data_IF_401549947808
#
_entry.id   IF_401549947808
#
_cell.length_a   1.000
_cell.length_b   1.000
_cell.length_c   1.000
_cell.angle_alpha   90.00
_cell.angle_beta   90.00
_cell.angle_gamma   90.00
#
_symmetry.space_group_name_H-M   'P 1'
#
loop_
_entity.id
_entity.type
_entity.pdbx_description
1 polymer ?
#
# COMPACT_ATOMS: atom_id res chain seq x y z
N UNK A 1 -17.81 -6.71 -17.60
CA UNK A 1 -16.02 -7.01 -17.18
C UNK A 1 -15.55 -5.32 -16.70
N UNK A 2 -14.49 -5.20 -15.91
CA UNK A 2 -14.39 -3.55 -15.68
C UNK A 2 -13.47 -3.53 -17.15
N UNK A 3 -13.35 -2.15 -17.64
CA UNK A 3 -12.64 -1.58 -19.26
C UNK A 3 -11.30 -0.94 -18.38
N UNK A 4 -10.04 -1.55 -19.06
CA UNK A 4 -9.10 -1.12 -18.30
C UNK A 4 -8.25 -0.43 -19.51
N UNK A 5 -7.96 1.06 -20.20
CA UNK A 5 -7.35 1.37 -20.44
C UNK A 5 -5.63 1.07 -20.36
N UNK A 6 -4.90 0.36 -21.31
CA UNK A 6 -3.64 0.50 -21.38
C UNK A 6 -3.02 1.89 -22.05
N UNK A 7 -2.31 2.58 -21.00
CA UNK A 7 -1.52 3.93 -21.78
C UNK A 7 -0.05 3.09 -21.19
N UNK A 8 0.58 3.33 -22.45
CA UNK A 8 2.38 3.02 -22.64
C UNK A 8 2.93 3.09 -23.85
N UNK A 9 4.08 3.20 -23.85
CA UNK A 9 4.95 3.42 -24.80
C UNK A 9 5.34 2.50 -25.81
N UNK A 10 4.50 1.45 -26.52
CA UNK A 10 4.52 0.38 -27.56
C UNK A 10 4.44 -1.12 -26.29
N UNK A 11 3.52 -0.89 -25.35
CA UNK A 11 3.37 -1.98 -24.65
C UNK A 11 3.00 -3.43 -25.77
N UNK A 12 2.06 -2.65 -26.48
CA UNK A 12 1.39 -3.76 -27.48
C UNK A 12 2.23 -4.29 -28.33
N UNK A 13 3.43 -3.72 -28.62
CA UNK A 13 4.98 -4.88 -29.22
C UNK A 13 4.95 -5.36 -28.24
N UNK A 14 5.30 -5.28 -27.35
CA UNK A 14 6.46 -6.10 -26.01
C UNK A 14 5.62 -7.48 -25.82
N UNK A 15 6.61 -8.16 -24.93
CA UNK A 15 6.02 -9.30 -24.49
C UNK A 15 5.61 -9.39 -23.28
N UNK A 16 5.18 -7.91 -22.92
CA UNK A 16 4.73 -7.64 -21.31
C UNK A 16 3.49 -7.52 -22.03
N UNK A 17 2.66 -7.13 -23.11
CA UNK A 17 1.19 -7.15 -23.27
C UNK A 17 0.13 -8.28 -22.60
N UNK A 18 0.86 -9.52 -23.07
CA UNK A 18 0.28 -11.34 -22.89
C UNK A 18 -0.11 -11.09 -21.09
N UNK A 19 0.80 -10.65 -20.24
CA UNK A 19 1.14 -11.08 -18.92
C UNK A 19 -0.15 -10.00 -18.42
N UNK A 20 -0.06 -8.68 -18.82
CA UNK A 20 -1.18 -7.65 -18.68
C UNK A 20 -2.31 -7.89 -18.92
N UNK A 21 -2.77 -8.73 -19.89
CA UNK A 21 -4.28 -9.17 -20.24
C UNK A 21 -4.29 -10.38 -19.38
N UNK A 22 -3.24 -11.43 -19.47
CA UNK A 22 -4.01 -12.16 -18.33
C UNK A 22 -4.06 -12.25 -17.08
N UNK A 23 -3.43 -11.20 -15.96
CA UNK A 23 -3.85 -10.16 -15.09
C UNK A 23 -4.93 -9.88 -14.94
N UNK A 24 -5.77 -9.05 -16.20
CA UNK A 24 -6.91 -8.52 -15.88
C UNK A 24 -7.94 -9.63 -15.93
N UNK A 25 -7.67 -10.50 -17.54
CA UNK A 25 -8.71 -11.85 -17.68
C UNK A 25 -8.48 -12.28 -16.09
N UNK A 26 -7.85 -12.11 -15.04
CA UNK A 26 -7.65 -13.48 -13.92
C UNK A 26 -9.20 -12.52 -12.70
N UNK A 27 -8.79 -11.47 -12.66
CA UNK A 27 -10.06 -10.61 -12.04
C UNK A 27 -11.04 -9.80 -12.90
N UNK A 28 -11.40 -10.52 -13.93
CA UNK A 28 -12.94 -10.56 -14.70
C UNK A 28 -13.14 -8.76 -15.06
N UNK A 29 -11.37 -8.82 -15.80
CA UNK A 29 -11.49 -7.55 -15.92
C UNK A 29 -10.81 -7.73 -17.67
N UNK A 30 -10.95 -6.58 -18.67
CA UNK A 30 -10.77 -6.45 -19.77
C UNK A 30 -9.49 -5.46 -20.52
N UNK A 31 -8.39 -5.65 -20.79
CA UNK A 31 -7.93 -4.63 -21.52
C UNK A 31 -8.07 -4.07 -23.14
N UNK A 32 -8.23 -2.56 -22.76
CA UNK A 32 -8.48 -1.72 -23.99
C UNK A 32 -7.18 -0.78 -24.38
N UNK A 33 -6.73 -0.45 -26.08
CA UNK A 33 -6.27 0.18 -26.42
C UNK A 33 -6.91 0.97 -26.92
N UNK A 34 -6.63 2.61 -26.57
CA UNK A 34 -7.08 3.88 -26.87
C UNK A 34 -6.71 4.19 -28.31
N UNK A 35 -7.72 4.09 -29.30
CA UNK A 35 -7.26 4.21 -30.59
C UNK A 35 -7.29 5.58 -30.57
N UNK A 36 -5.68 6.25 -31.12
CA UNK A 36 -5.94 7.30 -31.78
C UNK A 36 -5.62 7.59 -33.07
N UNK A 37 -6.21 8.68 -33.40
CA UNK A 37 -5.32 8.90 -35.11
C UNK A 37 -3.99 10.07 -35.03
N UNK A 38 -3.37 10.01 -36.22
CA UNK A 38 -2.01 10.99 -36.14
C UNK A 38 -2.18 12.48 -35.73
N UNK A 39 -3.15 12.94 -36.31
CA UNK A 39 -3.17 14.32 -36.32
C UNK A 39 -3.54 14.46 -34.47
N UNK A 40 -4.82 13.73 -34.12
CA UNK A 40 -4.85 14.25 -32.56
C UNK A 40 -3.46 13.84 -31.54
N UNK A 41 -2.30 13.02 -31.83
CA UNK A 41 -1.19 12.96 -31.40
C UNK A 41 -0.49 14.19 -31.04
N UNK A 42 -0.61 14.75 -32.27
CA UNK A 42 0.59 16.17 -32.57
C UNK A 42 -0.37 17.75 -32.01
N UNK A 43 -2.00 17.32 -32.04
CA UNK A 43 -2.68 18.04 -31.10
C UNK A 43 -2.62 18.35 -29.47
N UNK A 44 -2.69 17.13 -28.85
CA UNK A 44 -2.71 16.56 -27.80
C UNK A 44 -1.24 16.99 -27.00
N UNK A 45 -0.16 16.60 -28.05
CA UNK A 45 1.72 16.49 -27.54
C UNK A 45 1.52 18.48 -27.40
N UNK A 46 0.75 19.11 -27.89
CA UNK A 46 0.88 20.75 -27.85
C UNK A 46 0.49 20.80 -26.70
N UNK A 47 -0.88 20.36 -26.22
CA UNK A 47 -1.39 20.73 -25.09
C UNK A 47 -1.28 20.29 -23.67
N UNK A 48 -0.53 19.43 -23.64
CA UNK A 48 -0.32 18.81 -22.61
C UNK A 48 1.43 19.71 -21.91
N UNK A 49 1.81 20.50 -22.31
CA UNK A 49 2.97 21.03 -22.07
C UNK A 49 4.02 20.71 -21.43
N UNK A 50 4.55 18.85 -21.35
CA UNK A 50 5.37 18.04 -21.55
C UNK A 50 5.95 17.68 -22.46
N UNK A 51 7.21 18.12 -22.99
CA UNK A 51 8.19 17.62 -23.91
C UNK A 51 8.50 16.19 -24.17
N UNK A 52 8.28 15.23 -24.67
CA UNK A 52 8.93 14.24 -25.15
C UNK A 52 9.29 13.81 -26.86
N UNK A 53 10.03 13.40 -27.05
CA UNK A 53 11.41 13.19 -28.11
C UNK A 53 10.45 11.86 -28.96
N UNK A 54 10.37 10.75 -27.67
CA UNK A 54 9.37 9.35 -28.85
C UNK A 54 8.46 9.62 -29.14
N UNK A 55 8.00 9.23 -30.51
CA UNK A 55 7.03 9.09 -30.59
C UNK A 55 6.11 8.17 -30.22
N UNK A 56 6.71 7.10 -29.63
CA UNK A 56 6.07 6.00 -28.62
C UNK A 56 5.32 6.89 -27.35
N UNK A 57 5.79 7.71 -27.00
CA UNK A 57 5.32 8.73 -25.89
C UNK A 57 4.58 9.49 -25.88
N UNK A 58 5.07 9.93 -27.60
CA UNK A 58 3.85 11.34 -27.87
C UNK A 58 2.26 10.75 -27.98
N UNK A 59 2.47 9.27 -28.37
CA UNK A 59 0.94 8.45 -28.46
C UNK A 59 0.53 8.41 -26.85
N UNK A 60 1.48 7.35 -25.98
CA UNK A 60 0.95 6.92 -24.65
C UNK A 60 0.15 9.22 -23.78
N UNK A 61 0.65 9.85 -24.14
CA UNK A 61 0.26 11.19 -23.62
C UNK A 61 -1.31 11.56 -24.43
N UNK A 62 -1.28 11.39 -25.85
CA UNK A 62 -2.38 11.36 -26.86
C UNK A 62 -3.33 10.07 -25.95
N UNK A 63 -3.25 9.11 -25.70
CA UNK A 63 -4.17 8.00 -25.12
C UNK A 63 -4.75 8.56 -23.90
N UNK A 64 -3.78 9.33 -23.11
CA UNK A 64 -4.24 10.03 -21.87
C UNK A 64 -5.00 10.69 -21.70
N UNK A 65 -4.79 11.93 -23.14
CA UNK A 65 -5.74 12.77 -23.14
C UNK A 65 -7.16 12.36 -23.33
N UNK A 66 -7.36 11.57 -24.43
CA UNK A 66 -8.57 10.80 -25.18
C UNK A 66 -9.63 9.99 -24.02
N UNK A 67 -8.72 9.54 -22.78
CA UNK A 67 -9.79 9.16 -21.87
C UNK A 67 -10.13 10.37 -21.12
N UNK A 68 -9.20 11.32 -20.68
CA UNK A 68 -9.89 12.52 -19.80
C UNK A 68 -10.82 13.16 -20.33
N UNK A 69 -10.66 13.64 -21.75
CA UNK A 69 -11.82 14.35 -22.61
C UNK A 69 -13.12 13.18 -23.42
N UNK A 70 -12.77 12.33 -22.32
CA UNK A 70 -14.25 11.00 -22.51
C UNK A 70 -13.90 10.59 -24.15
N UNK A 71 -13.46 10.63 -25.10
CA UNK A 71 -13.39 10.18 -26.18
C UNK A 71 -13.33 8.37 -26.43
N UNK A 72 -12.45 7.99 -25.17
CA UNK A 72 -12.10 7.02 -24.47
C UNK A 72 -13.06 6.54 -23.33
N UNK A 73 -14.00 5.29 -23.69
CA UNK A 73 -14.45 5.52 -22.39
C UNK A 73 -13.88 4.09 -21.62
N UNK A 74 -13.46 4.30 -20.58
CA UNK A 74 -12.83 3.29 -19.63
C UNK A 74 -13.03 3.52 -18.00
N UNK A 75 -13.09 2.34 -17.67
CA UNK A 75 -13.66 2.03 -15.97
C UNK A 75 -11.98 2.57 -15.40
N UNK A 76 -11.48 2.12 -15.64
CA UNK A 76 -9.96 2.31 -15.13
C UNK A 76 -8.41 2.39 -16.06
N UNK A 77 -7.46 3.17 -15.50
CA UNK A 77 -6.17 3.24 -16.37
C UNK A 77 -5.13 2.52 -15.57
N UNK A 78 -4.44 1.57 -16.50
CA UNK A 78 -2.92 1.13 -16.27
C UNK A 78 -2.47 1.95 -17.43
N UNK A 79 -0.82 2.60 -16.44
CA UNK A 79 0.02 3.16 -17.08
C UNK A 79 1.33 2.45 -16.86
N UNK A 80 2.04 2.34 -17.44
CA UNK A 80 3.13 1.09 -17.74
C UNK A 80 4.37 1.63 -19.04
N UNK A 81 5.80 1.84 -18.25
CA UNK A 81 6.79 2.24 -19.12
C UNK A 81 7.86 0.79 -18.85
N UNK A 82 8.86 0.39 -19.46
CA UNK A 82 9.81 0.03 -19.25
C UNK A 82 10.99 0.94 -18.09
N UNK A 83 11.23 0.08 -17.30
CA UNK A 83 12.00 0.51 -15.87
C UNK A 83 13.61 1.47 -16.84
N UNK A 84 13.92 0.83 -17.79
CA UNK A 84 15.45 1.72 -18.67
C UNK A 84 15.31 2.69 -19.21
N UNK A 85 14.39 3.44 -19.23
CA UNK A 85 13.78 4.44 -20.02
C UNK A 85 13.39 5.91 -18.97
N UNK A 86 14.49 6.69 -18.89
CA UNK A 86 14.13 7.58 -17.95
C UNK A 86 12.90 8.59 -18.66
N UNK A 87 13.24 8.92 -19.80
CA UNK A 87 12.34 10.05 -20.00
C UNK A 87 10.81 9.11 -20.08
N UNK A 88 10.74 7.84 -20.45
CA UNK A 88 9.43 7.17 -20.29
C UNK A 88 9.23 6.81 -18.32
N UNK A 89 9.82 6.87 -17.42
CA UNK A 89 9.69 7.37 -16.21
C UNK A 89 9.22 8.70 -15.96
N UNK A 90 9.66 9.99 -16.41
CA UNK A 90 9.14 11.15 -16.52
C UNK A 90 7.63 10.95 -17.22
N UNK A 91 7.64 11.05 -17.75
CA UNK A 91 5.96 11.01 -18.85
C UNK A 91 5.32 9.72 -18.37
N UNK A 92 5.49 8.66 -17.48
CA UNK A 92 4.85 8.06 -16.91
C UNK A 92 4.00 8.89 -15.54
N UNK A 93 4.98 9.43 -14.86
CA UNK A 93 4.69 10.25 -13.36
C UNK A 93 3.61 11.13 -14.33
N UNK A 94 3.83 12.21 -15.31
CA UNK A 94 3.14 13.13 -15.57
C UNK A 94 1.58 12.74 -16.11
N UNK A 95 2.13 11.58 -17.37
CA UNK A 95 0.31 11.25 -17.27
C UNK A 95 -0.38 10.95 -16.07
N UNK A 96 0.69 9.83 -15.56
CA UNK A 96 -0.72 9.50 -13.95
C UNK A 96 -1.63 11.14 -13.56
N UNK A 97 -0.45 12.00 -13.35
CA UNK A 97 -0.90 12.90 -12.37
C UNK A 97 -1.94 13.84 -13.16
N UNK A 98 -1.96 13.70 -15.22
CA UNK A 98 -2.53 14.47 -15.46
C UNK A 98 -3.59 14.13 -15.32
N UNK A 99 -3.95 12.52 -15.62
CA UNK A 99 -5.57 11.70 -15.27
C UNK A 99 -6.16 11.85 -13.82
N UNK A 100 -5.08 11.96 -13.14
CA UNK A 100 -5.95 12.05 -11.87
C UNK A 100 -6.57 13.23 -11.65
N UNK A 101 -5.52 14.38 -11.89
CA UNK A 101 -6.29 16.35 -11.66
C UNK A 101 -7.34 16.29 -12.67
N UNK A 102 -7.97 15.48 -13.78
CA UNK A 102 -8.66 16.04 -14.58
C UNK A 102 -9.85 14.82 -14.55
N UNK A 103 -10.02 13.61 -14.43
CA UNK A 103 -10.59 12.36 -14.41
C UNK A 103 -11.18 12.04 -12.60
N UNK A 104 -12.30 11.33 -12.46
CA UNK A 104 -12.00 10.41 -11.28
C UNK A 104 -11.85 9.05 -11.43
N UNK A 105 -11.23 8.48 -12.48
CA UNK A 105 -10.97 7.14 -13.08
C UNK A 105 -9.83 6.79 -12.37
N UNK A 106 -9.37 5.65 -12.10
CA UNK A 106 -8.76 4.92 -10.98
C UNK A 106 -7.40 4.60 -11.67
N UNK A 107 -6.26 5.09 -11.16
CA UNK A 107 -4.72 4.83 -12.21
C UNK A 107 -4.02 3.99 -11.61
N UNK A 108 -3.49 3.38 -11.94
CA UNK A 108 -2.07 2.24 -11.63
C UNK A 108 -0.97 2.28 -12.23
N UNK A 109 0.31 2.48 -11.58
CA UNK A 109 1.11 3.00 -12.76
C UNK A 109 2.22 1.47 -12.64
N UNK A 110 2.83 1.03 -13.91
CA UNK A 110 3.57 0.09 -13.57
C UNK A 110 5.14 0.25 -14.38
N UNK A 111 6.25 -0.12 -13.84
CA UNK A 111 7.59 -0.38 -13.98
C UNK A 111 8.13 -1.73 -14.42
N UNK A 112 7.67 -2.01 -15.90
CA UNK A 112 7.90 -3.53 -15.85
C UNK A 112 9.67 -3.33 -16.23
N UNK A 113 9.86 -4.45 -15.97
CA UNK A 113 11.08 -4.85 -16.96
C UNK A 113 10.98 -6.44 -17.54
N UNK A 114 12.03 -6.91 -17.96
CA UNK A 114 12.26 -8.11 -19.29
C UNK A 114 11.73 -8.99 -18.40
N UNK A 115 11.72 -9.44 -16.91
CA UNK A 115 11.19 -10.32 -16.14
C UNK A 115 10.09 -9.75 -15.70
N UNK A 116 9.11 -9.95 -15.41
CA UNK A 116 7.69 -9.41 -14.55
C UNK A 116 7.52 -9.80 -13.33
N UNK A 117 7.61 -9.79 -12.34
CA UNK A 117 7.27 -10.26 -10.96
C UNK A 117 6.39 -9.85 -11.23
N UNK A 118 5.35 -11.62 -11.60
CA UNK A 118 3.89 -11.89 -11.68
C UNK A 118 2.83 -11.86 -10.77
N UNK A 119 3.79 -11.89 -9.19
CA UNK A 119 2.96 -11.32 -7.98
C UNK A 119 2.50 -9.80 -7.69
N UNK A 120 3.70 -8.90 -7.85
CA UNK A 120 3.31 -7.26 -8.10
C UNK A 120 2.62 -7.03 -9.29
N UNK A 121 2.50 -8.07 -10.46
CA UNK A 121 1.29 -7.04 -11.36
C UNK A 121 -0.16 -7.69 -10.99
N UNK A 122 -0.04 -8.83 -10.61
CA UNK A 122 -1.45 -9.38 -10.23
C UNK A 122 -1.70 -8.53 -8.92
N UNK A 123 -1.37 -8.44 -8.26
CA UNK A 123 -1.44 -7.48 -6.74
C UNK A 123 -2.26 -5.81 -7.54
N UNK A 124 -1.39 -5.75 -8.03
CA UNK A 124 -1.49 -4.03 -8.86
C UNK A 124 -2.83 -3.95 -9.66
N UNK A 125 -3.21 -5.08 -10.41
CA UNK A 125 -4.64 -5.70 -11.67
C UNK A 125 -5.29 -5.55 -10.42
N UNK A 126 -5.42 -6.23 -9.17
CA UNK A 126 -6.63 -7.06 -8.34
C UNK A 126 -6.99 -5.55 -7.78
N UNK A 127 -5.94 -4.84 -7.80
CA UNK A 127 -6.23 -3.28 -6.81
C UNK A 127 -6.78 -2.70 -7.35
N UNK A 128 -6.54 -2.36 -8.82
CA UNK A 128 -7.02 -1.70 -9.64
C UNK A 128 -8.79 -1.70 -10.08
N UNK A 129 -8.81 -2.98 -9.80
CA UNK A 129 -10.18 -3.95 -10.80
C UNK A 129 -11.24 -4.06 -9.11
N UNK A 130 -10.82 -3.96 -7.82
CA UNK A 130 -11.38 -3.84 -7.26
C UNK A 130 -11.98 -1.77 -6.82
N UNK A 131 -10.81 -1.36 -6.50
CA UNK A 131 -11.62 -0.19 -6.65
C UNK A 131 -13.11 0.32 -7.49
N UNK A 132 -12.37 0.03 -8.78
CA UNK A 132 -14.09 0.09 -9.90
C UNK A 132 -14.84 -0.87 -9.21
N UNK A 133 -15.12 -2.20 -9.40
CA UNK A 133 -16.17 -3.86 -8.89
C UNK A 133 -16.15 -3.67 -7.89
N UNK A 134 -16.11 -3.46 -6.60
CA UNK A 134 -16.24 -2.79 -5.83
C UNK A 134 -16.17 -1.40 -4.72
N UNK A 135 -16.41 -0.39 -5.63
CA UNK A 135 -16.89 0.77 -5.11
C UNK A 135 -17.68 0.78 -3.71
N UNK A 136 -18.66 0.09 -4.14
CA UNK A 136 -20.13 0.26 -3.37
C UNK A 136 -19.93 0.28 -1.74
N UNK A 137 -19.10 -1.01 -1.50
CA UNK A 137 -18.47 -1.90 -0.37
C UNK A 137 -17.02 -0.71 0.16
N UNK A 138 -16.17 -0.56 -0.65
CA UNK A 138 -15.16 0.87 -0.21
C UNK A 138 -15.72 2.18 -0.01
N UNK A 139 -17.01 2.24 -0.31
CA UNK A 139 -17.63 3.70 0.10
C UNK A 139 -18.35 4.01 1.70
N UNK A 140 -17.70 2.49 2.00
CA UNK A 140 -18.79 2.28 3.65
C UNK A 140 -18.15 3.28 4.59
N UNK A 141 -18.60 4.09 5.32
CA UNK A 141 -18.12 4.92 6.08
C UNK A 141 -18.32 4.25 7.64
N UNK A 142 -19.18 3.37 7.59
CA UNK A 142 -19.92 2.60 9.28
C UNK A 142 -19.52 1.15 9.25
N UNK A 143 -18.95 0.28 10.54
CA UNK A 143 -19.30 -0.58 10.52
C UNK A 143 -20.52 -0.95 11.51
N UNK A 144 -21.22 -2.71 11.37
CA UNK A 144 -22.43 -2.31 11.28
C UNK A 144 -22.70 -4.07 11.92
N UNK A 145 -23.31 -4.61 13.33
CA UNK A 145 -22.98 -6.08 13.83
C UNK A 145 -21.83 -6.08 14.57
N UNK A 146 -21.59 -7.65 14.25
CA UNK A 146 -20.52 -8.23 15.25
C UNK A 146 -19.63 -8.94 14.29
N UNK A 147 -18.54 -8.11 13.44
CA UNK A 147 -17.79 -8.59 12.13
C UNK A 147 -16.08 -9.15 12.99
N UNK A 148 -15.45 -9.91 12.57
CA UNK A 148 -14.25 -9.96 11.84
C UNK A 148 -13.82 -10.15 11.22
N UNK A 149 -12.57 -9.17 11.48
CA UNK A 149 -11.40 -9.17 10.02
C UNK A 149 -9.96 -9.68 10.61
N UNK A 150 -9.49 -10.43 9.56
CA UNK A 150 -8.34 -11.19 9.98
C UNK A 150 -7.62 -10.35 8.85
N UNK A 151 -6.34 -10.11 9.25
CA UNK A 151 -4.96 -10.12 8.04
C UNK A 151 -3.64 -10.78 8.62
N UNK A 152 -3.40 -11.81 7.67
CA UNK A 152 -2.34 -12.78 7.77
C UNK A 152 -1.14 -12.44 6.50
N UNK A 153 -0.38 -11.00 7.37
CA UNK A 153 0.66 -10.45 6.92
C UNK A 153 1.85 -11.85 6.86
N UNK A 154 2.90 -11.22 5.56
CA UNK A 154 4.06 -11.96 5.75
C UNK A 154 5.62 -12.35 7.16
N UNK A 155 4.86 -11.06 8.02
CA UNK A 155 5.57 -11.15 9.39
C UNK A 155 4.63 -11.47 10.63
N UNK A 156 3.76 -10.87 10.66
CA UNK A 156 2.36 -10.68 11.50
C UNK A 156 0.94 -11.46 10.90
N UNK A 157 0.49 -11.57 11.93
CA UNK A 157 -1.11 -11.83 11.83
C UNK A 157 -2.04 -11.63 12.92
N UNK A 158 -3.20 -11.01 12.06
CA UNK A 158 -3.67 -9.77 13.10
C UNK A 158 -5.21 -10.18 13.09
N UNK A 159 -6.27 -10.30 13.91
CA UNK A 159 -7.33 -10.34 13.97
C UNK A 159 -8.15 -9.43 15.09
N UNK A 160 -9.29 -8.85 14.67
CA UNK A 160 -9.75 -7.50 15.15
C UNK A 160 -11.40 -7.92 15.20
N UNK A 161 -11.84 -7.97 16.02
CA UNK A 161 -13.26 -8.02 16.38
C UNK A 161 -13.73 -6.72 16.32
N UNK A 162 -14.83 -6.58 15.56
CA UNK A 162 -15.60 -5.05 15.35
C UNK A 162 -17.07 -5.11 16.10
N UNK A 163 -17.55 -4.26 16.88
CA UNK A 163 -19.35 -4.26 16.85
C UNK A 163 -19.24 -3.21 16.98
N UNK A 164 -20.18 -2.70 15.69
CA UNK A 164 -20.85 -1.21 15.98
C UNK A 164 -19.99 -0.13 16.49
N UNK A 165 -19.11 0.34 15.23
CA UNK A 165 -18.08 0.52 15.14
C UNK A 165 -16.98 0.55 16.09
N UNK A 166 -17.19 -0.13 16.84
CA UNK A 166 -15.82 0.02 17.79
C UNK A 166 -15.51 -1.64 17.73
N UNK A 167 -14.15 -1.27 17.93
CA UNK A 167 -13.31 -2.51 18.54
C UNK A 167 -12.93 -2.77 19.81
N UNK A 168 -14.13 -4.03 19.84
CA UNK A 168 -14.14 -5.00 21.10
C UNK A 168 -12.90 -5.85 21.36
N UNK A 169 -12.10 -6.40 20.75
CA UNK A 169 -10.96 -7.26 21.05
C UNK A 169 -10.10 -7.23 19.77
N UNK A 170 -8.56 -7.77 20.16
CA UNK A 170 -7.47 -7.40 19.09
C UNK A 170 -6.81 -8.87 19.10
N UNK A 171 -6.10 -9.21 18.29
CA UNK A 171 -5.00 -9.98 18.18
C UNK A 171 -3.78 -10.26 17.31
N UNK A 172 -2.40 -10.48 18.03
CA UNK A 172 -1.43 -10.01 17.33
C UNK A 172 -0.20 -11.06 17.46
N UNK A 173 0.27 -11.74 16.57
CA UNK A 173 1.08 -12.94 16.54
C UNK A 173 2.12 -12.84 15.31
N UNK A 174 3.06 -13.66 15.42
CA UNK A 174 4.41 -13.96 14.42
C UNK A 174 3.41 -14.64 13.50
N UNK A 175 3.29 -14.50 12.05
CA UNK A 175 3.23 -15.19 11.35
C UNK A 175 3.75 -16.85 11.32
N UNK A 176 3.64 -18.17 11.35
CA UNK A 176 4.38 -19.62 11.30
C UNK A 176 2.73 -19.75 10.34
N UNK A 177 2.44 -21.02 10.66
CA UNK A 177 1.44 -22.04 9.95
C UNK A 177 0.26 -20.39 10.15
N UNK A 178 -0.15 -20.59 8.61
CA UNK A 178 -1.35 -19.37 8.77
C UNK A 178 -2.61 -19.46 9.33
N UNK A 179 -2.72 -20.90 9.30
CA UNK A 179 -4.35 -21.28 10.64
C UNK A 179 -3.65 -21.57 11.92
N UNK A 180 -2.69 -21.70 12.51
CA UNK A 180 -2.23 -21.60 13.74
C UNK A 180 -2.29 -20.31 14.31
N UNK A 181 -1.98 -19.82 13.03
CA UNK A 181 -1.15 -18.14 13.50
C UNK A 181 -2.29 -17.41 13.62
N UNK A 182 -3.86 -17.30 12.93
CA UNK A 182 -5.10 -17.23 12.83
C UNK A 182 -5.78 -17.65 14.38
N UNK A 183 -5.76 -18.94 14.83
CA UNK A 183 -6.17 -19.24 16.12
C UNK A 183 -5.54 -18.93 17.14
N UNK A 184 -4.15 -18.33 17.35
CA UNK A 184 -4.13 -18.01 18.38
C UNK A 184 -4.34 -17.02 18.70
N UNK A 185 -4.30 -15.44 17.28
CA UNK A 185 -4.56 -14.44 17.26
C UNK A 185 -5.86 -14.16 17.48
N UNK A 186 -6.71 -15.29 17.11
CA UNK A 186 -8.76 -14.93 17.26
C UNK A 186 -9.19 -15.11 18.70
N UNK A 187 -8.35 -16.58 19.50
CA UNK A 187 -8.58 -16.65 21.05
C UNK A 187 -7.54 -15.40 21.39
N UNK A 188 -6.59 -14.70 21.40
CA UNK A 188 -6.41 -13.47 21.95
C UNK A 188 -7.37 -12.71 21.47
N UNK A 189 -8.40 -12.40 20.50
CA UNK A 189 -9.02 -11.08 19.97
C UNK A 189 -10.69 -11.64 20.79
N UNK A 190 -10.73 -12.74 20.93
CA UNK A 190 -12.04 -13.18 21.80
C UNK A 190 -12.03 -13.23 23.23
N UNK A 191 -10.59 -12.58 23.95
CA UNK A 191 -10.12 -12.42 25.22
C UNK A 191 -11.28 -11.69 25.65
N UNK A 192 -12.28 -11.91 26.80
CA UNK A 192 -12.85 -10.86 27.94
C UNK A 192 -14.08 -10.81 27.47
N UNK A 193 -14.36 -11.14 25.87
CA UNK A 193 -15.76 -10.19 24.98
C UNK A 193 -17.01 -10.76 24.97
N UNK A 194 -16.78 -12.53 25.53
CA UNK A 194 -17.50 -13.57 25.91
C UNK A 194 -18.26 -14.13 24.46
N UNK A 195 -17.74 -13.83 23.40
CA UNK A 195 -17.70 -14.26 22.35
C UNK A 195 -17.14 -15.15 21.97
N UNK A 196 -17.68 -16.21 20.81
CA UNK A 196 -16.61 -16.96 19.89
C UNK A 196 -17.32 -16.70 18.34
N UNK A 197 -16.66 -18.43 17.57
CA UNK A 197 -16.83 -18.03 16.10
C UNK A 197 -18.12 -18.26 15.53
N UNK A 198 -19.59 -19.04 16.46
CA UNK A 198 -20.81 -19.06 15.99
C UNK A 198 -21.04 -17.42 16.44
N UNK A 199 -20.54 -16.85 17.04
CA UNK A 199 -21.60 -15.18 17.04
C UNK A 199 -20.96 -14.21 15.75
N UNK A 200 -20.17 -14.21 15.34
CA UNK A 200 -20.03 -13.72 13.57
C UNK A 200 -20.52 -13.34 13.17
N UNK A 201 -21.27 -12.42 12.46
CA UNK A 201 -21.73 -12.13 11.75
C UNK A 201 -21.64 -12.23 10.77
N UNK A 202 -19.87 -11.83 9.72
CA UNK A 202 -19.34 -11.84 8.75
C UNK A 202 -17.61 -11.89 8.85
N UNK A 203 -17.17 -12.67 8.32
CA UNK A 203 -15.16 -12.98 8.21
C UNK A 203 -14.62 -11.74 6.95
N UNK A 204 -13.97 -11.13 7.42
CA UNK A 204 -13.37 -10.74 6.28
C UNK A 204 -11.31 -10.59 6.56
N UNK A 205 -11.09 -11.17 5.27
CA UNK A 205 -9.68 -11.66 5.11
C UNK A 205 -8.83 -10.81 4.30
N UNK A 206 -7.99 -10.76 4.65
CA UNK A 206 -6.50 -9.74 3.89
C UNK A 206 -5.24 -9.97 4.27
N UNK A 207 -4.65 -9.47 3.58
CA UNK A 207 -2.98 -9.50 3.42
C UNK A 207 -2.76 -11.28 2.40
N UNK A 208 -1.06 -11.82 2.38
CA UNK A 208 -0.59 -12.68 1.77
C UNK A 208 -1.42 -13.84 1.95
N UNK A 209 -1.84 -14.15 3.35
CA UNK A 209 -2.69 -15.70 3.77
C UNK A 209 -4.04 -15.08 3.63
N UNK A 210 -4.57 -14.56 2.59
CA UNK A 210 -6.09 -14.59 2.89
C UNK A 210 -6.58 -15.44 1.89
N UNK A 211 -6.32 -15.57 1.28
CA UNK A 211 -6.70 -17.04 0.00
C UNK A 211 -7.10 -18.06 0.83
N UNK A 212 -5.98 -18.81 1.19
CA UNK A 212 -5.99 -19.76 2.31
C UNK A 212 -6.91 -19.53 3.58
N UNK A 213 -6.72 -18.63 4.12
CA UNK A 213 -8.28 -18.57 5.32
C UNK A 213 -9.26 -18.18 5.23
N UNK A 214 -9.42 -17.49 3.84
CA UNK A 214 -10.79 -17.04 3.40
C UNK A 214 -11.56 -18.49 3.06
N UNK A 215 -10.84 -19.26 2.23
CA UNK A 215 -11.55 -20.41 1.67
C UNK A 215 -11.49 -21.94 3.12
N UNK A 216 -10.54 -21.53 3.96
CA UNK A 216 -11.05 -22.40 5.07
C UNK A 216 -12.03 -22.39 6.52
N UNK A 217 -12.52 -20.61 6.48
CA UNK A 217 -13.38 -20.29 7.73
C UNK A 217 -14.37 -19.85 6.26
N UNK A 218 -14.29 -20.26 4.97
CA UNK A 218 -15.58 -19.76 4.13
C UNK A 218 -15.97 -18.00 4.59
N UNK A 219 -14.88 -17.16 4.53
CA UNK A 219 -15.02 -15.58 4.51
C UNK A 219 -16.02 -15.11 3.40
N UNK A 220 -16.78 -14.46 3.97
CA UNK A 220 -17.79 -13.07 2.89
C UNK A 220 -16.57 -12.50 2.48
N UNK A 221 -16.00 -12.13 2.89
CA UNK A 221 -14.88 -11.36 2.27
C UNK A 221 -13.45 -11.82 2.13
N UNK A 222 -13.00 -11.87 1.11
CA UNK A 222 -11.76 -11.81 0.79
C UNK A 222 -11.31 -10.96 0.00
N UNK A 223 -10.61 -9.93 0.59
CA UNK A 223 -9.41 -8.80 -0.63
C UNK A 223 -8.40 -8.60 -0.31
N UNK A 224 -7.77 -8.08 -1.54
CA UNK A 224 -6.19 -7.84 -1.32
C UNK A 224 -6.10 -6.62 -0.49
N UNK A 225 -4.64 -6.47 0.12
CA UNK A 225 -4.38 -5.40 1.38
C UNK A 225 -3.94 -4.21 1.57
N UNK A 226 -3.98 -3.25 -0.28
CA UNK A 226 -3.61 -2.12 -0.57
C UNK A 226 -5.30 -1.37 -0.17
N UNK A 227 -6.37 -2.23 -1.19
CA UNK A 227 -8.17 -1.40 -0.63
C UNK A 227 -8.34 -1.62 0.72
N UNK A 228 -8.19 -2.77 1.37
CA UNK A 228 -8.21 -2.86 2.87
C UNK A 228 -7.19 -2.06 4.02
N UNK A 229 -6.62 -2.37 3.92
CA UNK A 229 -5.28 -0.88 4.61
C UNK A 229 -6.01 0.62 4.80
N UNK A 230 -6.01 0.97 3.20
CA UNK A 230 -6.64 2.22 2.75
C UNK A 230 -7.55 2.35 3.43
N UNK A 231 -8.61 1.68 3.70
CA UNK A 231 -10.02 1.95 4.49
C UNK A 231 -9.92 1.78 5.85
N UNK A 232 -8.93 1.07 6.35
CA UNK A 232 -8.83 0.71 7.83
C UNK A 232 -8.17 2.15 8.11
N UNK A 233 -7.21 2.23 7.25
CA UNK A 233 -6.27 3.61 7.90
C UNK A 233 -7.05 5.19 7.92
N UNK A 234 -7.64 5.07 6.60
CA UNK A 234 -9.20 6.14 6.91
C UNK A 234 -9.59 6.54 7.66
N UNK A 235 -10.29 5.34 8.50
CA UNK A 235 -11.45 4.92 9.49
C UNK A 235 -10.95 5.04 10.41
N UNK A 236 -9.88 4.42 10.83
CA UNK A 236 -9.31 4.81 12.52
C UNK A 236 -8.64 6.59 12.44
N UNK A 237 -8.22 6.57 11.56
CA UNK A 237 -7.89 8.38 11.30
C UNK A 237 -9.13 9.16 11.44
N UNK A 238 -10.20 8.89 11.54
CA UNK A 238 -11.73 9.50 10.98
C UNK A 238 -11.20 10.38 9.61
N UNK A 239 -10.48 9.95 8.82
CA UNK A 239 -10.33 10.59 7.24
C UNK A 239 -10.85 10.08 6.08
N UNK A 240 -11.59 9.50 6.35
CA UNK A 240 -13.01 8.91 5.04
C UNK A 240 -13.42 9.78 4.33
N UNK A 241 -12.85 11.08 4.51
CA UNK A 241 -13.69 12.31 3.60
C UNK A 241 -12.57 13.00 3.21
N UNK A 242 -12.25 13.93 1.89
CA UNK A 242 -11.27 14.52 1.53
C UNK A 242 -10.44 13.79 0.96
N UNK A 243 -9.01 14.21 0.49
CA UNK A 243 -7.94 13.51 0.32
C UNK A 243 -7.11 13.03 1.71
N UNK A 244 -6.48 11.65 1.59
CA UNK A 244 -5.31 11.48 2.53
C UNK A 244 -4.71 10.80 1.54
N UNK A 245 -3.07 10.36 2.36
CA UNK A 245 -2.11 9.84 1.92
C UNK A 245 -1.81 8.71 3.33
N UNK A 246 -1.74 7.40 2.95
CA UNK A 246 -1.94 6.42 3.85
C UNK A 246 -0.65 5.64 3.70
N UNK A 247 0.64 5.86 4.55
CA UNK A 247 1.64 5.32 4.43
C UNK A 247 2.28 4.04 5.85
N UNK A 248 2.52 2.50 5.07
CA UNK A 248 2.01 1.49 5.42
C UNK A 248 4.00 0.85 5.67
N UNK A 249 4.44 1.33 6.27
CA UNK A 249 5.93 0.87 6.22
C UNK A 249 6.05 -0.71 7.12
N UNK A 250 5.75 -1.92 6.32
CA UNK A 250 5.37 -3.24 6.93
C UNK A 250 6.52 -3.98 6.97
N UNK A 251 6.63 -5.08 7.56
CA UNK A 251 7.56 -6.10 8.18
C UNK A 251 8.80 -6.32 6.86
N UNK A 252 8.47 -6.17 5.52
CA UNK A 252 9.37 -6.91 4.53
C UNK A 252 8.96 -5.77 3.06
N UNK A 253 7.85 -5.07 3.20
CA UNK A 253 7.52 -4.41 1.86
C UNK A 253 6.98 -3.17 2.41
N UNK A 254 6.57 -2.35 1.61
CA UNK A 254 6.59 -0.92 2.09
C UNK A 254 5.13 -0.31 1.11
N UNK A 255 4.29 0.60 1.52
CA UNK A 255 3.26 0.94 0.57
C UNK A 255 2.46 2.27 0.83
N UNK A 256 2.88 2.93 -0.03
CA UNK A 256 2.17 4.69 -0.35
C UNK A 256 0.71 4.64 -1.04
N UNK A 257 -0.47 4.85 -0.40
CA UNK A 257 -1.81 5.07 -1.34
C UNK A 257 -2.27 6.53 -0.75
N UNK A 258 -2.43 6.97 -2.08
CA UNK A 258 -3.45 8.01 -2.25
C UNK A 258 -4.78 7.04 -2.13
N UNK A 259 -5.81 8.05 -1.14
CA UNK A 259 -7.44 7.90 -0.77
C UNK A 259 -7.82 9.20 -1.65
N UNK A 260 -8.98 9.08 -1.39
CA UNK A 260 -9.61 10.39 -1.97
C UNK A 260 -11.37 9.61 -1.56
N UNK A 261 -12.03 10.13 -0.54
CA UNK A 261 -13.60 10.00 0.16
C UNK A 261 -13.42 8.52 0.34
N UNK A 262 -12.16 8.29 1.09
CA UNK A 262 -12.23 6.75 1.58
C UNK A 262 -12.07 5.50 0.74
N UNK A 263 -11.76 6.11 -0.78
CA UNK A 263 -11.51 5.30 -1.99
C UNK A 263 -10.34 5.10 -2.33
N UNK A 264 -9.21 4.07 -2.27
CA UNK A 264 -7.83 4.29 -2.81
C UNK A 264 -8.16 4.81 -4.54
N UNK A 265 -7.11 5.42 -5.06
CA UNK A 265 -6.88 5.73 -6.29
C UNK A 265 -6.09 5.67 -6.88
N UNK A 266 -5.07 5.58 -6.38
CA UNK A 266 -3.53 5.28 -6.71
C UNK A 266 -2.51 4.27 -5.82
N UNK A 267 -1.89 4.27 -6.08
CA UNK A 267 -0.80 3.44 -5.12
C UNK A 267 0.87 3.16 -5.58
N UNK A 268 1.89 3.47 -4.81
CA UNK A 268 3.29 2.48 -4.96
C UNK A 268 3.46 1.66 -4.17
N UNK A 269 3.94 0.57 -4.83
CA UNK A 269 4.23 -0.68 -3.40
C UNK A 269 5.99 -0.81 -3.78
N UNK A 270 6.92 -0.40 -2.68
CA UNK A 270 8.12 -1.53 -2.27
C UNK A 270 8.44 -2.66 -3.26
N UNK A 271 9.55 -3.03 -3.73
CA UNK A 271 10.28 -3.98 -4.16
C UNK A 271 10.19 -5.07 -2.17
N UNK A 272 10.23 -6.03 -2.41
CA UNK A 272 10.70 -7.26 -0.93
C UNK A 272 12.04 -6.55 -0.82
N UNK A 273 12.42 -5.46 0.46
CA UNK A 273 13.58 -5.03 0.44
C UNK A 273 13.79 -5.24 2.02
N UNK A 274 14.72 -5.66 2.56
CA UNK A 274 14.39 -5.98 4.10
C UNK A 274 14.84 -4.60 4.85
N UNK A 275 16.39 -4.10 4.07
CA UNK A 275 17.02 -2.41 4.46
C UNK A 275 15.99 -1.73 4.67
N UNK A 276 14.75 -1.04 3.98
CA UNK A 276 14.61 -0.21 4.06
C UNK A 276 12.92 -0.69 4.74
N UNK A 277 12.68 -1.71 6.06
CA UNK A 277 11.04 -2.17 6.37
C UNK A 277 11.52 -2.37 7.73
N UNK A 278 10.55 -2.68 8.64
CA UNK A 278 10.52 -3.08 10.16
C UNK A 278 11.68 -4.34 10.31
N UNK A 279 12.14 -5.12 9.50
CA UNK A 279 13.34 -6.01 9.65
C UNK A 279 14.21 -5.32 9.92
N UNK A 280 14.76 -4.49 9.31
CA UNK A 280 16.15 -3.43 9.49
C UNK A 280 16.18 -3.14 11.14
N UNK A 281 15.03 -2.40 11.65
CA UNK A 281 14.50 -2.04 13.02
C UNK A 281 14.88 -3.11 14.06
N UNK A 282 14.09 -4.23 13.86
CA UNK A 282 13.83 -5.28 14.68
C UNK A 282 15.56 -6.10 14.76
N UNK A 283 16.39 -5.68 13.39
CA UNK A 283 17.98 -6.22 13.83
C UNK A 283 18.74 -5.65 14.36
N UNK A 284 18.34 -3.78 14.23
CA UNK A 284 19.06 -2.89 15.01
C UNK A 284 18.51 -2.75 16.53
N UNK A 285 17.26 -3.21 17.08
CA UNK A 285 16.96 -3.25 18.27
C UNK A 285 18.06 -4.21 19.52
N UNK A 286 17.54 -5.39 18.56
CA UNK A 286 18.80 -6.70 18.99
C UNK A 286 20.40 -6.32 18.93
N UNK A 287 21.02 -5.76 18.18
CA UNK A 287 22.01 -5.08 18.37
C UNK A 287 22.24 -4.43 19.23
N UNK A 288 20.82 -3.48 19.60
CA UNK A 288 21.40 -2.46 20.66
C UNK A 288 20.96 -2.68 21.70
N UNK A 289 20.70 -4.16 21.74
CA UNK A 289 19.90 -4.74 23.21
C UNK A 289 18.95 -4.09 23.79
N UNK A 290 18.05 -3.90 23.33
CA UNK A 290 16.99 -3.41 23.52
C UNK A 290 15.78 -3.79 23.22
N UNK A 291 14.48 -3.69 23.50
CA UNK A 291 13.27 -4.66 23.14
C UNK A 291 13.03 -3.31 22.23
N UNK A 292 12.06 -4.09 20.69
CA UNK A 292 11.70 -2.79 19.77
C UNK A 292 10.42 -2.23 20.19
N UNK A 293 9.99 -2.63 21.36
CA UNK A 293 9.32 -1.19 21.84
C UNK A 293 10.15 -0.13 21.94
N UNK A 294 11.02 -0.46 22.50
CA UNK A 294 11.73 0.98 22.89
C UNK A 294 12.59 1.69 22.25
N UNK A 295 12.82 1.05 20.98
CA UNK A 295 13.51 1.66 19.70
C UNK A 295 13.05 3.23 19.41
N UNK A 296 11.80 3.18 19.27
CA UNK A 296 11.36 4.70 19.31
C UNK A 296 11.66 5.69 20.12
N UNK A 297 11.13 5.73 21.12
CA UNK A 297 11.82 6.41 22.64
C UNK A 297 12.68 6.61 22.66
N UNK A 298 13.97 5.36 22.15
CA UNK A 298 15.36 6.05 22.36
C UNK A 298 16.14 6.51 20.95
N UNK A 299 15.49 6.30 19.78
CA UNK A 299 15.98 7.30 18.50
C UNK A 299 15.50 8.63 18.65
N UNK A 300 14.23 9.23 19.28
CA UNK A 300 13.92 10.40 19.75
C UNK A 300 14.88 11.10 20.87
N UNK A 301 15.51 10.60 20.99
CA UNK A 301 17.12 11.05 22.32
C UNK A 301 17.81 11.35 20.99
N UNK A 302 18.09 10.68 20.16
CA UNK A 302 19.77 10.56 19.37
C UNK A 302 19.90 11.55 18.18
N UNK A 303 21.01 11.78 17.74
CA UNK A 303 20.83 12.83 16.45
C UNK A 303 21.76 11.90 15.26
N UNK A 304 20.82 11.65 13.85
CA UNK A 304 21.19 10.97 12.85
C UNK A 304 22.42 11.25 11.98
N UNK A 305 23.03 12.49 12.65
CA UNK A 305 24.14 13.11 11.79
C UNK A 305 25.40 13.14 12.93
N UNK A 306 25.35 12.35 13.85
CA UNK A 306 26.33 11.46 14.87
C UNK A 306 26.37 10.16 14.20
N UNK A 307 26.16 9.41 13.58
CA UNK A 307 25.88 8.14 12.95
C UNK A 307 25.50 7.65 11.53
N UNK A 308 26.51 7.88 10.68
CA UNK A 308 26.42 7.37 9.25
C UNK A 308 25.91 6.02 8.63
N UNK A 309 24.68 5.84 8.66
CA UNK A 309 24.02 4.53 8.22
C UNK A 309 24.13 4.26 6.77
N UNK A 310 24.57 3.93 5.91
CA UNK A 310 24.30 3.49 4.25
C UNK A 310 23.83 2.37 4.07
N UNK A 311 22.48 2.40 4.64
CA UNK A 311 21.46 1.19 4.62
C UNK A 311 20.61 0.53 3.35
N UNK A 312 21.06 0.97 2.25
CA UNK A 312 20.09 1.14 1.17
C UNK A 312 20.35 -1.11 1.14
N UNK A 313 21.36 -1.93 1.59
CA UNK A 313 21.25 -2.98 2.30
C UNK A 313 21.56 -3.19 3.65
N UNK A 314 20.58 -3.70 3.80
CA UNK A 314 20.60 -4.68 5.32
C UNK A 314 22.01 -4.76 5.97
N UNK A 315 22.56 -5.60 4.77
CA UNK A 315 23.63 -6.32 5.40
C UNK A 315 24.73 -5.12 6.04
N UNK A 316 24.86 -3.95 4.73
CA UNK A 316 25.69 -3.02 4.87
C UNK A 316 25.58 -2.30 6.00
N UNK A 317 24.13 -1.70 6.35
CA UNK A 317 23.38 -0.48 7.31
C UNK A 317 24.24 -1.50 8.70
N UNK A 318 23.61 -2.80 9.08
CA UNK A 318 24.00 -3.38 10.43
C UNK A 318 25.72 -3.28 10.33
N UNK A 319 26.18 -3.46 9.49
CA UNK A 319 28.10 -3.33 9.58
C UNK A 319 28.02 -1.69 9.70
N UNK A 320 27.66 -0.95 9.06
CA UNK A 320 27.75 0.29 9.63
C UNK A 320 27.44 0.70 11.12
N UNK A 321 26.21 0.58 11.56
CA UNK A 321 25.85 0.17 12.60
C UNK A 321 26.85 -0.49 13.77
N UNK A 322 27.30 -1.20 13.74
CA UNK A 322 28.40 -1.72 14.41
C UNK A 322 29.73 -1.52 14.04
N UNK A 323 30.57 -0.32 13.63
CA UNK A 323 31.31 0.28 13.15
C UNK A 323 31.13 1.59 14.33
N UNK A 324 29.91 2.01 14.05
CA UNK A 324 29.62 3.50 14.92
C UNK A 324 29.94 3.20 16.14
N UNK A 325 28.74 1.59 16.50
CA UNK A 325 29.13 1.63 18.09
C UNK A 325 30.63 1.01 18.52
N UNK A 326 31.44 0.25 17.76
CA UNK A 326 32.94 0.35 18.41
C UNK A 326 33.61 2.14 18.07
N UNK A 327 33.78 2.78 17.38
CA UNK A 327 33.74 3.90 17.64
C UNK A 327 33.44 4.61 18.60
N UNK A 328 32.56 4.47 19.55
CA UNK A 328 31.84 5.04 20.75
C UNK A 328 30.86 6.08 20.48
N UNK A 329 30.31 5.49 19.71
CA UNK A 329 29.11 6.23 19.45
C UNK A 329 27.69 6.07 20.14
N UNK A 330 26.49 6.62 20.62
CA UNK A 330 25.66 6.15 21.30
C UNK A 330 24.71 5.57 20.60
N UNK A 331 23.63 4.73 21.85
CA UNK A 331 22.57 3.77 21.21
C UNK A 331 21.43 4.62 20.55
N UNK A 332 21.22 6.42 21.47
CA UNK A 332 20.02 7.07 20.93
C UNK A 332 20.93 7.08 19.38
N UNK A 333 21.64 8.07 18.81
CA UNK A 333 22.29 8.37 17.88
C UNK A 333 22.46 7.41 16.70
N UNK A 334 22.48 5.94 17.02
CA UNK A 334 22.38 5.11 16.36
C UNK A 334 21.17 4.67 16.26
N UNK A 335 19.91 4.51 16.86
CA UNK A 335 18.63 4.45 16.77
C UNK A 335 18.08 5.39 15.93
N UNK A 336 18.40 6.46 16.08
CA UNK A 336 17.66 7.90 15.03
C UNK A 336 18.59 7.88 13.63
N UNK A 337 19.54 6.86 13.62
CA UNK A 337 20.35 7.15 12.50
C UNK A 337 19.87 5.74 11.67
N UNK A 338 18.96 4.73 12.36
CA UNK A 338 18.71 3.55 11.77
C UNK A 338 16.69 3.88 11.01
N UNK A 339 15.88 4.63 11.80
CA UNK A 339 15.34 5.06 12.04
C UNK A 339 15.02 6.33 10.44
N UNK A 340 15.75 7.27 10.81
CA UNK A 340 15.91 8.25 9.41
C UNK A 340 16.64 7.44 8.26
N UNK A 341 17.49 6.45 8.30
CA UNK A 341 17.85 5.72 7.05
C UNK A 341 16.43 4.79 6.71
N UNK A 342 15.38 4.08 7.17
CA UNK A 342 14.26 3.80 6.74
C UNK A 342 13.99 4.32 6.20
N UNK A 343 13.16 5.60 6.82
CA UNK A 343 12.53 6.39 6.17
C UNK A 343 12.90 7.60 4.65
N UNK A 344 13.94 7.82 4.76
CA UNK A 344 15.11 8.40 3.68
C UNK A 344 15.24 7.65 2.39
N UNK A 345 15.02 6.18 2.33
CA UNK A 345 14.68 4.70 1.50
C UNK A 345 13.45 5.19 1.35
N UNK A 346 12.42 4.93 2.12
CA UNK A 346 10.68 4.69 1.60
C UNK A 346 10.83 5.98 0.96
N UNK A 347 11.07 7.52 0.99
CA UNK A 347 10.82 8.40 0.73
C UNK A 347 11.37 8.48 -1.30
N UNK A 348 12.90 8.52 -0.89
CA UNK A 348 13.39 8.06 -2.55
C UNK A 348 12.81 7.23 -3.47
N UNK A 349 12.64 6.11 -2.66
CA UNK A 349 12.18 4.57 -3.80
C UNK A 349 10.52 4.91 -3.86
N UNK A 350 9.89 5.70 -2.98
CA UNK A 350 8.22 5.28 -3.14
C UNK A 350 7.77 7.02 -3.39
N UNK A 351 7.63 7.51 -2.21
CA UNK A 351 7.32 8.94 -1.93
C UNK A 351 7.46 9.60 -3.00
N UNK A 352 8.60 9.89 -3.77
CA UNK A 352 8.19 10.26 -5.23
C UNK A 352 7.92 9.71 -6.84
N UNK A 353 7.09 8.47 -5.99
CA UNK A 353 6.82 8.55 -7.13
C UNK A 353 4.98 8.14 -7.18
N UNK A 354 4.49 9.24 -6.01
CA UNK A 354 2.91 9.75 -5.77
C UNK A 354 3.28 10.72 -5.20
N UNK A 355 1.89 11.66 -5.62
CA UNK A 355 1.57 12.81 -5.06
C UNK A 355 1.35 12.79 -3.61
N UNK A 356 1.83 13.07 -2.47
CA UNK A 356 1.67 13.18 -1.42
C UNK A 356 0.61 14.07 -1.22
N UNK A 357 -0.58 13.45 -0.03
CA UNK A 357 -1.97 14.52 -0.22
C UNK A 357 -1.90 14.52 1.82
N UNK A 358 -2.50 15.43 1.98
CA UNK A 358 -2.53 15.29 3.26
C UNK A 358 -3.76 15.30 4.06
N UNK A 359 -4.12 14.61 4.94
CA UNK A 359 -3.16 14.22 5.96
C UNK A 359 -2.59 13.18 5.77
N UNK A 360 -1.28 13.02 6.13
CA UNK A 360 0.02 11.45 5.74
C UNK A 360 -0.84 10.62 7.09
N UNK A 361 -1.58 9.67 6.95
CA UNK A 361 -1.50 8.64 7.90
C UNK A 361 -0.23 7.46 7.65
N UNK A 362 0.06 7.48 8.84
CA UNK A 362 1.23 6.50 8.99
C UNK A 362 0.59 5.00 9.71
N UNK A 363 0.65 4.30 9.00
CA UNK A 363 0.04 2.62 9.40
C UNK A 363 0.90 1.35 9.21
N UNK A 364 0.46 0.11 10.11
CA UNK A 364 1.25 -1.08 10.46
C UNK A 364 2.40 -1.07 11.53
N UNK A 365 2.80 -2.30 11.68
CA UNK A 365 3.65 -2.23 12.78
C UNK A 365 4.60 -1.04 13.29
N UNK A 366 5.46 -0.57 12.51
CA UNK A 366 6.70 0.20 12.42
C UNK A 366 5.83 1.81 12.99
N UNK A 367 4.64 1.97 12.59
CA UNK A 367 4.21 3.20 13.18
C UNK A 367 3.78 3.65 14.70
N UNK A 368 4.11 2.41 15.44
CA UNK A 368 4.57 2.24 17.04
C UNK A 368 5.66 2.57 17.10
N UNK A 369 7.43 3.28 16.27
CA UNK A 369 8.65 3.42 16.57
C UNK A 369 8.19 4.50 16.62
N UNK A 370 8.04 5.45 17.69
CA UNK A 370 7.97 7.47 17.64
C UNK A 370 9.03 7.65 16.59
N UNK A 371 10.30 7.50 16.76
CA UNK A 371 11.44 8.31 15.97
C UNK A 371 11.28 7.88 14.49
N UNK A 372 11.19 6.54 14.06
CA UNK A 372 10.22 6.35 12.56
C UNK A 372 9.91 7.17 12.03
N UNK A 373 8.27 7.70 12.69
CA UNK A 373 7.28 9.09 12.27
C UNK A 373 7.78 10.10 12.58
N UNK A 374 9.30 10.35 13.67
CA UNK A 374 9.52 11.85 13.54
C UNK A 374 10.29 12.08 12.24
N UNK A 375 11.52 10.77 11.94
CA UNK A 375 11.94 10.98 10.76
C UNK A 375 11.27 10.56 9.41
N UNK A 376 10.50 10.31 9.45
CA UNK A 376 9.51 10.69 8.01
C UNK A 376 8.81 12.25 7.99
N UNK A 377 8.41 12.37 9.10
CA UNK A 377 7.73 13.95 9.39
C UNK A 377 8.87 14.98 8.71
N UNK A 378 9.87 14.71 9.25
CA UNK A 378 11.26 15.78 9.15
C UNK A 378 11.72 15.69 7.07
N UNK A 379 12.03 14.76 7.00
CA UNK A 379 12.02 14.25 5.51
C UNK A 379 11.13 15.03 4.74
N UNK A 380 10.06 14.86 5.08
CA UNK A 380 9.06 15.39 4.68
C UNK A 380 8.36 16.82 4.75
N UNK A 381 9.70 17.67 5.64
CA UNK A 381 9.57 19.37 5.43
C UNK A 381 8.48 19.86 6.80
N UNK A 382 9.01 18.65 7.39
CA UNK A 382 8.27 19.08 9.02
C UNK A 382 6.31 18.74 8.91
N UNK A 383 5.58 18.11 7.97
CA UNK A 383 4.06 17.62 7.93
C UNK A 383 4.24 16.60 9.03
N UNK A 384 3.14 17.26 10.07
CA UNK A 384 2.23 16.33 10.81
C UNK A 384 1.59 14.89 10.18
N UNK A 385 2.20 14.03 10.81
CA UNK A 385 1.74 12.70 10.62
C UNK A 385 1.14 11.82 12.15
N UNK A 386 -0.41 11.79 11.15
CA UNK A 386 -1.08 11.00 12.01
C UNK A 386 -0.83 9.42 12.02
N UNK A 387 -0.68 8.94 13.62
CA UNK A 387 -0.45 7.41 13.55
C UNK A 387 -1.75 7.06 14.43
N UNK A 388 -2.93 6.80 14.06
CA UNK A 388 -4.30 6.42 14.81
C UNK A 388 -4.21 5.23 15.86
N UNK A 389 -4.83 5.31 16.43
CA UNK A 389 -5.30 4.02 17.26
C UNK A 389 -5.14 2.86 16.88
N UNK A 390 -4.55 1.74 16.97
CA UNK A 390 -4.87 0.65 16.22
C UNK A 390 -4.21 0.66 15.12
N UNK A 391 -3.17 1.32 14.67
CA UNK A 391 -2.44 1.39 13.28
C UNK A 391 -1.92 -0.02 12.81
N UNK A 392 -1.48 -0.81 13.34
CA UNK A 392 -0.80 -2.27 13.48
C UNK A 392 -1.89 -3.18 12.85
N UNK A 393 -3.07 -2.50 12.96
CA UNK A 393 -4.34 -3.40 12.87
C UNK A 393 -4.86 -3.33 11.70
N UNK A 394 -4.80 -2.08 10.89
CA UNK A 394 -5.40 -1.60 9.78
C UNK A 394 -6.08 -2.14 8.78
N UNK A 395 -5.58 -3.27 8.29
CA UNK A 395 -5.79 -4.44 7.85
C UNK A 395 -7.06 -5.60 8.03
N UNK A 396 -6.97 -5.84 9.28
CA UNK A 396 -8.09 -6.15 9.90
C UNK A 396 -9.20 -5.35 10.28
N UNK A 397 -9.32 -4.71 10.84
CA UNK A 397 -9.69 -3.41 11.15
C UNK A 397 -10.66 -2.64 9.63
N UNK A 398 -10.02 -2.77 8.71
CA UNK A 398 -10.60 -2.24 7.25
C UNK A 398 -11.24 -3.35 6.71
N UNK A 399 -10.99 -5.01 7.25
CA UNK A 399 -11.86 -6.15 6.70
C UNK A 399 -12.63 -6.34 7.47
N UNK A 400 -13.09 -6.23 8.74
CA UNK A 400 -14.32 -6.38 9.51
C UNK A 400 -15.27 -4.83 8.91
N UNK A 401 -14.62 -3.76 8.40
CA UNK A 401 -15.68 -3.14 8.11
C UNK A 401 -16.09 -3.22 6.86
N UNK A 402 -15.07 -3.67 5.77
CA UNK A 402 -15.81 -3.98 4.83
C UNK A 402 -16.94 -5.11 5.09
N UNK A 403 -16.43 -6.53 5.30
CA UNK A 403 -17.58 -7.35 5.26
C UNK A 403 -18.47 -7.54 5.76
N UNK A 404 -18.84 -6.30 6.85
CA UNK A 404 -20.06 -5.84 7.05
C UNK A 404 -21.23 -5.25 6.29
N UNK A 405 -20.80 -4.79 5.26
CA UNK A 405 -22.17 -4.54 4.19
C UNK A 405 -22.14 -5.26 3.24
N UNK A 406 -21.44 -6.71 3.30
CA UNK A 406 -22.20 -8.11 2.41
C UNK A 406 -23.09 -9.41 2.88
N UNK A 407 -23.74 -8.70 4.02
CA UNK A 407 -24.83 -9.09 4.83
C UNK A 407 -24.45 -10.56 5.84
N UNK A 408 -25.05 -11.01 6.44
CA UNK A 408 -25.26 -11.23 8.15
C UNK A 408 -24.99 -13.44 7.23
N UNK A 409 -24.12 -14.20 8.01
CA UNK A 409 -23.37 -15.39 7.80
C UNK A 409 -24.35 -15.91 8.57
N UNK A 410 -25.77 -15.88 9.65
CA UNK A 410 -25.76 -16.34 10.39
C UNK A 410 -27.71 -16.12 9.73
N UNK A 411 -27.69 -15.47 8.82
CA UNK A 411 -29.54 -14.97 8.05
C UNK A 411 -29.12 -16.19 6.52
N UNK A 412 -28.01 -17.07 6.60
CA UNK A 412 -28.01 -18.08 5.41
C UNK A 412 -27.98 -20.09 5.80
#
# INVERSE_FOLDING_TARGET
MVKIALVGCGVEYSGILKEVEKAALTFGAEIILPDIDLDYIEESYLKFGFSAQSPNLKLMIARAMSIVEGRTKADAVFVCTCFRCAEGALIRNEVRRFIQQNSHIPVVTYSFTEKTKADELFIRMEALVTTVARRSILAREKQEGLTMGIDSGSTTTKVVLMENNKVIGTGWTATKDIMESVNIAAADAFGETGYGWDDIDGIGTTGYGRLTIGKKLNAELIQEEISVNAKGAVYLADKQRGEATVLDIGGMDNKVITVNNGIPDNFTMGGICAGASGRFLDLTSRRLDVDITELGPLAVKGNYRNATLNSYCIVFGIQDLVTTLAAGGSKEDVADAACHSVAQQVYEQQLQEIDIREPLIQVGGTSLISGLVEAVSDILGGIEIIVPDYSQHIGAVGSALLVSGLGNRNNQ
#
